data_IF_308401197175
#
_entry.id   IF_308401197175
#
_cell.length_a   1.000
_cell.length_b   1.000
_cell.length_c   1.000
_cell.angle_alpha   90.00
_cell.angle_beta   90.00
_cell.angle_gamma   90.00
#
_symmetry.space_group_name_H-M   'P 1'
#
loop_
_entity.id
_entity.type
_entity.pdbx_description
1 polymer ?
#
# COMPACT_ATOMS: atom_id res chain seq x y z
N UNK A 1 1.24 -12.23 -11.63
CA UNK A 1 0.89 -11.01 -10.35
C UNK A 1 2.70 -11.06 -10.47
N UNK A 2 3.26 -9.98 -11.40
CA UNK A 2 4.61 -9.55 -11.52
C UNK A 2 5.16 -8.44 -10.45
N UNK A 3 3.74 -7.99 -10.41
CA UNK A 3 4.64 -6.97 -9.03
C UNK A 3 4.57 -7.92 -8.09
N UNK A 4 3.75 -8.94 -7.23
CA UNK A 4 3.50 -9.28 -6.27
C UNK A 4 5.11 -10.28 -6.32
N UNK A 5 5.53 -10.92 -7.78
CA UNK A 5 6.52 -11.93 -7.81
C UNK A 5 8.22 -11.12 -7.66
N UNK A 6 8.02 -10.03 -8.31
CA UNK A 6 9.10 -8.74 -7.60
C UNK A 6 8.97 -8.34 -6.42
N UNK A 7 8.11 -8.26 -6.27
CA UNK A 7 8.48 -7.24 -4.38
C UNK A 7 8.96 -8.82 -3.60
N UNK A 8 8.57 -9.88 -3.36
CA UNK A 8 8.51 -10.74 -3.29
C UNK A 8 10.41 -11.33 -3.07
N UNK A 9 11.22 -11.53 -4.32
CA UNK A 9 12.17 -11.83 -4.46
C UNK A 9 13.04 -10.16 -4.17
N UNK A 10 12.33 -9.41 -3.89
CA UNK A 10 13.20 -8.13 -3.64
C UNK A 10 13.55 -8.24 -1.86
N UNK A 11 12.13 -8.63 -1.27
CA UNK A 11 12.10 -8.77 0.23
C UNK A 11 13.13 -10.29 0.60
N UNK A 12 13.08 -11.00 0.03
CA UNK A 12 13.49 -12.24 0.05
C UNK A 12 15.59 -11.68 -0.01
N UNK A 13 15.79 -11.07 -1.11
CA UNK A 13 17.23 -10.34 -1.31
C UNK A 13 18.14 -9.28 0.06
N UNK A 14 16.89 -8.76 0.11
CA UNK A 14 17.39 -7.51 0.84
C UNK A 14 16.85 -8.21 2.39
N UNK A 15 16.53 -9.06 2.89
CA UNK A 15 16.42 -9.56 3.96
C UNK A 15 17.06 -9.15 5.57
N UNK A 16 18.36 -9.32 5.11
CA UNK A 16 19.17 -9.32 6.18
C UNK A 16 19.80 -7.59 6.70
N UNK A 17 19.28 -6.48 5.23
CA UNK A 17 19.50 -4.94 5.27
C UNK A 17 17.94 -4.46 5.95
N UNK A 18 17.15 -5.08 5.38
CA UNK A 18 15.66 -4.59 5.92
C UNK A 18 15.91 -4.83 7.35
N UNK A 19 16.28 -6.27 8.19
CA UNK A 19 15.92 -6.41 8.96
C UNK A 19 16.45 -5.72 10.34
N UNK A 20 17.88 -5.43 10.09
CA UNK A 20 19.08 -4.30 10.72
C UNK A 20 18.27 -2.85 10.66
N UNK A 21 17.54 -2.72 9.60
CA UNK A 21 17.18 -0.74 9.67
C UNK A 21 15.93 -0.71 10.61
N UNK A 22 14.79 -2.03 10.56
CA UNK A 22 13.74 -2.11 11.09
C UNK A 22 14.16 -2.50 12.59
N UNK A 23 15.18 -2.68 12.92
CA UNK A 23 15.79 -3.35 14.53
C UNK A 23 16.00 -1.57 14.77
N UNK A 24 17.01 -0.36 14.03
CA UNK A 24 17.57 0.55 14.73
C UNK A 24 16.08 1.05 14.74
N UNK A 25 14.92 1.31 13.65
CA UNK A 25 13.95 1.80 13.97
C UNK A 25 12.96 1.71 15.32
N UNK A 26 13.22 0.47 15.47
CA UNK A 26 11.88 -0.44 16.77
C UNK A 26 12.86 0.18 17.97
N UNK A 27 14.04 0.61 18.21
CA UNK A 27 15.22 0.61 19.35
C UNK A 27 14.83 2.14 19.52
N UNK A 28 15.11 3.25 18.82
CA UNK A 28 15.04 4.30 18.89
C UNK A 28 13.71 5.00 19.23
N UNK A 29 13.90 6.10 19.79
CA UNK A 29 12.59 6.80 20.08
C UNK A 29 12.55 7.53 18.86
N UNK A 30 10.97 7.75 18.11
CA UNK A 30 10.79 9.18 17.32
C UNK A 30 11.61 10.06 16.40
N UNK A 31 12.34 10.85 17.71
CA UNK A 31 13.06 11.98 17.33
C UNK A 31 14.49 11.57 17.51
N UNK A 32 14.72 10.41 17.77
CA UNK A 32 16.63 9.84 17.57
C UNK A 32 16.78 10.26 16.27
N UNK A 33 17.84 10.40 15.84
CA UNK A 33 18.61 10.82 14.34
C UNK A 33 18.97 9.67 14.07
N UNK A 34 19.11 8.47 14.36
CA UNK A 34 19.62 7.25 13.96
C UNK A 34 18.17 6.51 13.79
N UNK A 35 17.04 6.42 14.46
CA UNK A 35 15.83 6.23 13.98
C UNK A 35 15.45 7.05 12.89
N UNK A 36 15.51 8.01 12.54
CA UNK A 36 15.17 8.72 11.88
C UNK A 36 15.98 8.61 10.43
N UNK A 37 17.36 8.55 10.17
CA UNK A 37 17.67 8.11 9.37
C UNK A 37 17.75 6.80 9.15
N UNK A 38 17.74 5.39 9.79
CA UNK A 38 16.97 4.29 9.31
C UNK A 38 15.76 4.02 9.19
N UNK A 39 14.28 4.90 9.07
CA UNK A 39 13.02 4.99 8.71
C UNK A 39 13.38 5.58 7.40
N UNK A 40 14.65 6.25 6.84
CA UNK A 40 14.17 7.31 5.43
C UNK A 40 14.99 6.04 5.08
N UNK A 41 16.28 5.52 4.95
CA UNK A 41 17.24 4.31 4.31
C UNK A 41 15.79 3.27 4.03
N UNK A 42 15.12 2.95 4.83
CA UNK A 42 13.78 1.99 4.66
C UNK A 42 12.91 2.68 3.53
N UNK A 43 12.70 4.08 3.84
CA UNK A 43 11.31 4.35 2.46
C UNK A 43 12.52 4.36 1.22
N UNK A 44 13.46 4.82 1.04
CA UNK A 44 14.26 4.84 -0.08
C UNK A 44 14.27 3.80 -0.84
N UNK A 45 15.00 2.56 0.18
CA UNK A 45 14.56 0.94 -0.65
C UNK A 45 13.46 0.56 -1.14
N UNK A 46 12.30 0.92 -0.35
CA UNK A 46 10.98 0.27 -0.64
C UNK A 46 10.47 1.00 -1.90
N UNK A 47 10.45 2.39 -2.03
CA UNK A 47 10.58 3.27 -3.31
C UNK A 47 11.56 3.00 -4.41
N UNK A 48 12.47 3.06 -4.15
CA UNK A 48 13.42 2.02 -5.43
C UNK A 48 12.72 0.65 -5.65
N UNK A 49 12.21 -0.24 -4.99
CA UNK A 49 11.92 -1.90 -5.44
C UNK A 49 10.24 -1.15 -6.08
N UNK A 50 9.85 -0.72 -5.55
CA UNK A 50 8.34 -0.20 -5.91
C UNK A 50 8.05 0.25 -7.49
N UNK A 51 9.43 1.24 -7.67
CA UNK A 51 9.42 2.01 -9.07
C UNK A 51 9.87 0.98 -10.18
N UNK A 52 10.49 0.01 -9.48
CA UNK A 52 10.99 -0.97 -10.51
C UNK A 52 9.95 -2.10 -10.71
N UNK A 53 8.91 -2.68 -9.74
CA UNK A 53 7.93 -3.04 -9.77
C UNK A 53 6.95 -2.65 -10.76
N UNK A 54 6.55 -1.22 -10.41
CA UNK A 54 5.66 -0.80 -11.11
C UNK A 54 6.20 -0.01 -12.71
N UNK A 55 7.75 -0.31 -12.74
CA UNK A 55 7.58 0.20 -14.51
C UNK A 55 7.63 -0.99 -15.19
N UNK A 56 8.05 -2.18 -14.44
CA UNK A 56 8.19 -4.13 -14.98
C UNK A 56 6.72 -3.95 -15.10
N UNK A 57 5.46 -3.69 -14.52
CA UNK A 57 3.65 -3.58 -14.77
C UNK A 57 3.54 -3.07 -15.90
N UNK A 58 4.08 -1.86 -16.09
CA UNK A 58 3.46 -0.68 -17.22
C UNK A 58 4.48 -1.19 -18.12
N UNK A 59 5.04 -2.04 -18.18
CA UNK A 59 5.81 -2.43 -19.52
C UNK A 59 5.18 -3.59 -20.30
N UNK A 60 5.17 -4.39 -19.07
CA UNK A 60 3.80 -6.01 -19.96
C UNK A 60 2.67 -5.22 -20.14
N UNK A 61 2.01 -4.27 -19.58
CA UNK A 61 0.82 -3.47 -19.90
C UNK A 61 1.13 -2.92 -21.69
N UNK A 62 2.10 -2.50 -21.92
CA UNK A 62 2.68 -1.84 -23.14
C UNK A 62 2.45 -2.81 -24.42
N UNK A 63 3.75 -3.87 -24.02
CA UNK A 63 3.62 -5.21 -24.75
C UNK A 63 3.00 -6.22 -24.95
N UNK A 64 1.64 -5.89 -24.03
CA UNK A 64 0.45 -6.75 -24.28
C UNK A 64 -0.42 -5.93 -25.24
N UNK A 65 -0.64 -4.74 -25.43
CA UNK A 65 -1.29 -3.96 -25.63
C UNK A 65 -0.73 -3.98 -27.06
N UNK A 66 0.55 -3.84 -27.31
CA UNK A 66 1.11 -4.00 -28.54
C UNK A 66 1.13 -5.58 -29.38
N UNK A 67 1.23 -6.16 -28.80
CA UNK A 67 0.87 -8.15 -29.15
C UNK A 67 -0.62 -7.86 -30.06
N UNK A 68 -1.49 -7.48 -28.97
CA UNK A 68 -2.82 -7.26 -29.36
C UNK A 68 -3.73 -6.16 -30.56
N UNK A 69 -2.45 -5.51 -31.23
CA UNK A 69 -2.81 -4.47 -31.78
C UNK A 69 -3.17 -3.51 -31.49
N UNK A 70 -3.46 -2.44 -30.14
CA UNK A 70 -4.29 -2.16 -29.93
C UNK A 70 -3.56 -1.17 -29.26
N UNK A 71 -4.30 0.37 -28.98
CA UNK A 71 -3.91 1.43 -27.84
C UNK A 71 -3.65 0.75 -26.43
N UNK A 72 -2.32 1.41 -25.41
CA UNK A 72 -2.28 0.83 -24.25
C UNK A 72 -3.44 1.20 -23.11
N UNK A 73 -3.71 2.49 -23.35
CA UNK A 73 -5.34 3.31 -22.84
C UNK A 73 -6.03 2.44 -22.56
N UNK A 74 -6.65 1.26 -23.69
CA UNK A 74 -7.57 0.06 -23.02
C UNK A 74 -7.15 -0.75 -22.11
N UNK A 75 -5.97 -1.28 -21.84
CA UNK A 75 -5.55 -1.40 -20.20
C UNK A 75 -5.15 -0.94 -18.89
N UNK A 76 -6.03 0.43 -19.76
CA UNK A 76 -6.24 1.19 -18.32
C UNK A 76 -6.37 0.92 -16.96
N UNK A 77 -5.37 0.73 -15.97
CA UNK A 77 -5.93 0.15 -14.43
C UNK A 77 -5.63 0.75 -14.12
N UNK A 78 -5.97 0.83 -12.21
CA UNK A 78 -5.66 1.08 -10.64
C UNK A 78 -4.67 0.05 -10.38
N UNK A 79 -3.89 0.75 -9.53
CA UNK A 79 -3.29 0.06 -8.57
C UNK A 79 -2.91 -0.13 -7.37
N UNK A 80 -3.33 -1.40 -5.93
CA UNK A 80 -3.01 -1.09 -4.76
C UNK A 80 -2.05 -1.99 -4.11
N UNK A 81 -1.58 -1.96 -3.87
CA UNK A 81 -0.73 -2.81 -2.76
C UNK A 81 0.02 -2.86 -1.62
N UNK A 82 0.49 -3.47 -0.34
CA UNK A 82 1.11 -3.05 0.63
C UNK A 82 1.71 -4.53 0.64
N UNK A 83 3.07 -4.03 1.08
CA UNK A 83 4.15 -5.22 1.73
C UNK A 83 3.68 -4.90 3.41
N UNK A 84 3.94 -6.22 4.28
CA UNK A 84 3.34 -6.15 5.32
C UNK A 84 4.72 -7.26 5.76
N UNK A 85 5.35 -7.03 6.91
CA UNK A 85 5.91 -7.82 7.72
C UNK A 85 5.54 -7.59 9.26
N UNK A 86 5.32 -9.16 9.78
CA UNK A 86 5.50 -9.09 11.46
C UNK A 86 7.18 -9.08 12.19
N UNK A 87 7.32 -8.01 12.84
CA UNK A 87 8.59 -8.48 13.10
C UNK A 87 8.53 -8.07 14.78
N UNK A 88 8.45 -9.31 15.86
CA UNK A 88 7.68 -8.90 17.23
C UNK A 88 6.50 -8.31 17.62
N UNK A 89 6.25 -7.32 17.86
CA UNK A 89 4.90 -7.45 18.74
C UNK A 89 5.06 -5.61 17.78
N UNK A 90 5.69 -5.99 16.27
CA UNK A 90 5.07 -4.57 15.76
C UNK A 90 5.40 -5.26 14.09
N UNK A 91 4.26 -4.67 13.68
CA UNK A 91 4.08 -4.92 12.08
C UNK A 91 4.67 -3.45 11.32
N UNK A 92 5.61 -3.93 10.50
CA UNK A 92 6.31 -2.64 9.28
C UNK A 92 5.34 -2.69 8.35
N UNK A 93 4.60 -1.96 7.57
CA UNK A 93 3.87 -1.78 6.62
C UNK A 93 4.39 -0.75 5.61
N UNK A 94 4.40 -1.07 4.39
CA UNK A 94 4.73 -0.01 3.26
C UNK A 94 3.84 -0.32 1.97
N UNK A 95 3.34 0.65 1.73
CA UNK A 95 2.43 0.66 0.12
C UNK A 95 2.66 1.72 -0.38
N UNK A 96 1.96 1.18 -1.78
CA UNK A 96 1.79 1.86 -3.29
C UNK A 96 0.72 2.24 -3.51
N UNK A 97 -0.12 2.66 -3.91
CA UNK A 97 -1.72 3.67 -5.06
C UNK A 97 -1.07 4.29 -6.10
N UNK A 98 -2.01 3.77 -6.84
CA UNK A 98 -2.66 4.77 -8.53
C UNK A 98 -3.84 4.92 -8.13
N UNK A 99 -5.10 5.50 -8.46
CA UNK A 99 -6.69 5.21 -8.32
C UNK A 99 -7.04 5.88 -7.52
N UNK A 100 -8.72 5.38 -7.40
CA UNK A 100 -9.75 6.09 -6.74
C UNK A 100 -9.64 4.96 -5.17
N UNK A 101 -8.56 3.68 -5.10
CA UNK A 101 -8.75 2.88 -4.26
C UNK A 101 -8.47 3.42 -2.88
N UNK A 102 -8.66 2.88 -1.93
CA UNK A 102 -7.84 3.56 -0.56
C UNK A 102 -6.55 2.37 0.36
N UNK A 103 -6.18 2.57 0.98
CA UNK A 103 -5.21 1.59 1.89
C UNK A 103 -5.06 2.32 3.05
N UNK A 104 -5.79 1.16 4.00
CA UNK A 104 -5.47 1.92 5.32
C UNK A 104 -4.86 0.79 6.80
N UNK A 105 -4.37 0.97 7.13
CA UNK A 105 -4.13 0.19 8.71
C UNK A 105 -5.03 0.14 9.53
N UNK A 106 -5.86 -0.54 10.15
CA UNK A 106 -6.97 -0.94 11.19
C UNK A 106 -5.71 -1.47 12.40
N UNK A 107 -5.69 -0.41 13.47
CA UNK A 107 -5.07 -0.97 14.63
C UNK A 107 -6.53 -0.71 16.07
N UNK A 108 -6.08 -1.18 16.88
CA UNK A 108 -6.84 -1.12 18.29
C UNK A 108 -7.79 -0.12 18.59
N UNK A 109 -6.72 1.76 18.17
CA UNK A 109 -7.59 2.76 18.70
C UNK A 109 -7.56 3.66 18.06
N UNK A 110 -7.12 2.86 16.70
CA UNK A 110 -7.42 4.11 15.29
C UNK A 110 -6.70 3.90 13.89
N UNK A 111 -7.48 3.91 13.03
CA UNK A 111 -7.29 3.87 11.44
C UNK A 111 -6.23 4.72 11.08
N UNK A 112 -5.04 4.51 10.16
CA UNK A 112 -4.29 5.20 9.30
C UNK A 112 -4.06 5.12 8.14
N UNK A 113 -4.40 5.92 7.26
CA UNK A 113 -4.83 5.72 5.91
C UNK A 113 -2.99 5.37 5.32
N UNK A 114 -2.68 4.41 4.40
CA UNK A 114 -1.54 4.48 3.64
C UNK A 114 -1.61 4.52 2.18
N UNK A 115 -2.90 5.17 1.91
CA UNK A 115 -3.13 5.39 0.24
C UNK A 115 -4.65 5.82 0.42
N UNK A 116 -4.83 6.96 -0.37
CA UNK A 116 -5.77 7.96 -0.49
C UNK A 116 -5.99 7.90 -1.95
N UNK A 117 -7.78 8.19 -2.42
CA UNK A 117 -8.21 7.97 -3.18
C UNK A 117 -7.82 9.61 -4.67
N UNK A 118 -6.92 9.28 -5.62
CA UNK A 118 -6.59 10.02 -6.79
C UNK A 118 -7.68 10.60 -7.17
N UNK A 119 -7.79 11.55 -6.24
CA UNK A 119 -8.61 12.98 -7.45
C UNK A 119 -8.07 13.27 -8.76
N UNK A 120 -8.24 13.51 -9.92
CA UNK A 120 -7.67 14.15 -10.87
C UNK A 120 -7.81 15.80 -10.55
N UNK A 121 -7.91 16.22 -11.76
CA UNK A 121 -8.08 18.04 -11.87
C UNK A 121 -9.34 18.07 -11.57
N UNK A 122 -10.41 17.39 -12.31
CA UNK A 122 -11.19 17.27 -12.32
C UNK A 122 -12.35 16.50 -11.41
N UNK A 123 -13.10 16.48 -11.04
CA UNK A 123 -14.39 15.81 -9.96
C UNK A 123 -14.59 14.62 -11.12
N UNK A 124 -14.07 13.55 -10.49
CA UNK A 124 -14.37 11.86 -11.27
C UNK A 124 -13.72 11.80 -11.92
N UNK A 125 -12.28 12.12 -11.95
CA UNK A 125 -11.33 11.58 -12.64
C UNK A 125 -10.32 10.62 -11.85
N UNK A 126 -10.61 9.13 -12.54
CA UNK A 126 -9.53 8.15 -11.89
C UNK A 126 -7.97 8.37 -12.23
N UNK A 127 -6.89 8.06 -12.06
CA UNK A 127 -5.69 8.03 -12.60
C UNK A 127 -5.53 6.64 -12.53
N UNK A 128 -4.84 6.07 -13.37
CA UNK A 128 -4.53 5.26 -14.16
C UNK A 128 -2.76 4.79 -13.99
N UNK A 129 -2.51 3.30 -13.68
CA UNK A 129 -1.27 3.04 -13.89
C UNK A 129 -0.35 3.28 -15.54
N UNK A 130 -0.22 4.43 -15.56
CA UNK A 130 0.78 5.00 -16.89
C UNK A 130 2.06 5.33 -16.26
N UNK A 131 3.15 5.69 -17.24
CA UNK A 131 4.49 6.35 -16.77
C UNK A 131 4.42 7.69 -16.19
N UNK A 132 3.21 8.03 -16.43
CA UNK A 132 2.76 9.76 -16.01
C UNK A 132 2.90 9.58 -14.50
N UNK A 133 2.68 8.28 -13.67
CA UNK A 133 2.66 8.21 -12.09
C UNK A 133 4.08 7.67 -11.93
N UNK A 134 4.72 7.46 -12.72
CA UNK A 134 6.14 7.08 -12.39
C UNK A 134 7.30 8.46 -12.15
N UNK A 135 6.89 9.39 -12.77
CA UNK A 135 7.34 10.68 -13.25
C UNK A 135 6.98 11.81 -12.78
N UNK A 136 6.24 11.92 -12.00
CA UNK A 136 5.63 13.34 -11.56
C UNK A 136 5.31 13.25 -10.04
N UNK A 137 5.06 12.16 -9.27
CA UNK A 137 4.65 12.12 -7.72
C UNK A 137 4.84 10.59 -7.28
N UNK A 138 5.75 9.67 -7.77
CA UNK A 138 5.78 8.25 -7.36
C UNK A 138 6.00 8.14 -5.83
N UNK A 139 7.23 9.10 -5.53
CA UNK A 139 7.52 9.29 -4.05
C UNK A 139 6.76 9.61 -3.21
N UNK A 140 5.71 10.42 -3.45
CA UNK A 140 4.55 10.48 -2.76
C UNK A 140 3.15 9.77 -2.60
N UNK A 141 3.40 8.36 -2.92
CA UNK A 141 2.73 7.24 -3.72
C UNK A 141 3.10 6.03 -2.74
N UNK A 142 4.51 6.05 -2.17
CA UNK A 142 5.13 5.13 -0.95
C UNK A 142 5.30 5.68 -0.10
N UNK A 143 4.04 4.69 0.82
CA UNK A 143 4.41 5.03 2.33
C UNK A 143 4.39 4.02 2.99
N UNK A 144 5.33 4.26 4.26
CA UNK A 144 6.65 3.22 5.65
C UNK A 144 5.22 4.03 6.57
N UNK A 145 5.15 2.75 7.54
CA UNK A 145 4.64 2.77 8.70
C UNK A 145 5.57 1.25 9.55
N UNK A 146 5.55 2.06 10.71
CA UNK A 146 5.88 1.19 12.38
C UNK A 146 5.04 0.88 12.92
N UNK A 147 3.56 -0.47 12.94
CA UNK A 147 2.93 -0.25 14.20
C UNK A 147 3.15 -1.14 14.99
N UNK A 148 2.39 -1.01 16.55
CA UNK A 148 2.41 -1.60 17.52
C UNK A 148 0.68 -2.08 17.98
N UNK A 149 0.19 -1.70 16.94
CA UNK A 149 -1.34 -2.11 17.01
C UNK A 149 -2.32 -2.55 15.88
N UNK A 150 -1.11 -2.62 15.17
CA UNK A 150 -2.25 -3.29 13.72
C UNK A 150 -2.46 -4.92 13.82
N UNK A 151 -3.74 -4.64 13.51
CA UNK A 151 -5.24 -5.54 13.87
C UNK A 151 -5.05 -6.09 12.04
N UNK A 152 -5.03 -5.36 10.82
CA UNK A 152 -5.05 -5.82 9.52
C UNK A 152 -4.74 -4.41 8.98
N UNK A 153 -4.39 -4.86 7.58
CA UNK A 153 -4.42 -3.80 5.99
C UNK A 153 -5.64 -4.20 5.38
N UNK A 154 -5.91 -2.88 5.33
CA UNK A 154 -7.41 -2.91 4.04
C UNK A 154 -7.04 -2.15 3.34
N UNK A 155 -7.04 -2.83 2.03
CA UNK A 155 -6.79 -2.74 0.57
C UNK A 155 -8.43 -2.78 -0.14
N UNK A 156 -9.38 -1.69 -0.78
CA UNK A 156 -9.99 -1.48 -1.33
C UNK A 156 -10.43 -0.62 -2.03
N UNK A 157 -11.23 -0.97 -3.20
CA UNK A 157 -11.68 -0.27 -4.20
C UNK A 157 -12.78 0.40 -4.19
N UNK A 158 -12.89 1.90 -5.35
CA UNK A 158 -14.13 2.30 -5.44
C UNK A 158 -15.48 2.25 -4.77
N UNK A 159 -15.30 0.42 -5.07
CA UNK A 159 -16.79 -0.29 -5.15
C UNK A 159 -17.34 -0.56 -3.80
N UNK A 160 -16.12 -0.36 -2.60
CA UNK A 160 -16.26 -0.27 -1.48
C UNK A 160 -16.05 0.97 -0.97
N UNK A 161 -15.38 1.89 -1.30
CA UNK A 161 -14.83 3.03 -0.35
C UNK A 161 -16.00 4.43 -0.60
N UNK A 162 -16.28 4.20 -2.32
CA UNK A 162 -17.58 5.07 -2.01
C UNK A 162 -18.80 4.72 -1.50
N UNK A 163 -19.50 3.44 -1.40
CA UNK A 163 -20.74 4.02 -0.41
C UNK A 163 -20.39 3.39 0.63
N UNK A 164 -19.75 3.60 1.85
CA UNK A 164 -19.36 3.20 3.03
C UNK A 164 -18.56 4.73 3.50
N UNK A 165 -17.55 5.55 2.88
CA UNK A 165 -16.74 6.39 3.13
C UNK A 165 -17.18 7.56 2.19
N UNK A 166 -18.55 7.72 1.42
CA UNK A 166 -19.06 8.55 0.44
C UNK A 166 -18.22 10.29 0.17
N UNK A 167 -17.26 10.35 0.51
CA UNK A 167 -16.09 11.24 0.11
C UNK A 167 -14.41 10.62 0.94
N UNK A 168 -13.80 11.52 0.18
CA UNK A 168 -12.06 11.33 0.36
C UNK A 168 -12.24 12.23 2.35
N UNK A 169 -12.70 12.81 2.55
CA UNK A 169 -13.25 13.29 3.90
C UNK A 169 -13.72 12.09 4.59
N UNK A 170 -14.65 11.22 4.45
CA UNK A 170 -15.09 10.36 5.01
C UNK A 170 -14.08 9.07 5.43
N UNK A 171 -13.20 9.12 4.90
CA UNK A 171 -11.84 7.87 4.97
C UNK A 171 -11.10 8.53 6.43
N UNK A 172 -11.15 9.88 6.68
CA UNK A 172 -10.61 10.33 7.83
C UNK A 172 -11.64 10.20 8.95
N UNK A 173 -12.34 9.70 9.05
CA UNK A 173 -14.11 9.64 10.37
C UNK A 173 -13.39 7.76 10.57
N UNK A 174 -13.21 8.17 11.81
CA UNK A 174 -12.71 6.80 12.38
C UNK A 174 -14.28 6.21 12.47
N UNK A 175 -15.21 6.46 12.89
CA UNK A 175 -16.49 5.78 12.98
C UNK A 175 -16.76 5.10 12.11
N UNK A 176 -16.55 5.56 10.91
CA UNK A 176 -16.90 4.53 9.90
C UNK A 176 -16.07 3.54 9.24
N UNK A 177 -14.97 3.78 10.15
CA UNK A 177 -13.74 2.71 10.03
C UNK A 177 -14.16 1.28 10.83
N UNK A 178 -14.55 2.13 12.14
CA UNK A 178 -15.11 1.15 13.25
C UNK A 178 -16.56 0.31 12.95
N UNK A 179 -17.48 0.74 12.05
CA UNK A 179 -18.62 0.20 11.61
C UNK A 179 -18.24 -1.02 10.04
N UNK A 180 -17.74 -0.57 9.75
CA UNK A 180 -16.69 -1.19 8.40
C UNK A 180 -16.32 -2.81 9.13
N UNK A 181 -15.25 -2.69 10.35
CA UNK A 181 -14.72 -3.72 10.71
C UNK A 181 -15.72 -4.40 11.46
N UNK A 182 -16.53 -4.14 12.38
CA UNK A 182 -17.61 -4.68 13.11
C UNK A 182 -18.77 -5.34 12.13
N UNK A 183 -18.76 -4.85 11.15
CA UNK A 183 -19.30 -5.64 9.68
C UNK A 183 -18.48 -7.42 8.84
N UNK A 184 -16.79 -7.12 9.14
CA UNK A 184 -16.15 -7.90 8.64
C UNK A 184 -15.55 -8.59 9.66
N UNK A 185 -15.55 -7.98 10.69
CA UNK A 185 -14.45 -9.03 11.64
C UNK A 185 -14.92 -10.48 11.89
N UNK A 186 -16.02 -10.51 11.91
CA UNK A 186 -16.89 -11.51 12.54
C UNK A 186 -16.64 -12.87 11.17
N UNK A 187 -16.88 -12.46 10.09
CA UNK A 187 -16.62 -13.39 9.06
C UNK A 187 -15.06 -13.30 8.52
N UNK A 188 -13.90 -12.86 9.14
CA UNK A 188 -13.18 -13.22 9.03
C UNK A 188 -12.58 -14.22 10.20
N UNK A 189 -13.27 -14.31 11.25
CA UNK A 189 -12.97 -15.45 12.38
C UNK A 189 -13.40 -17.01 12.29
N UNK A 190 -14.39 -17.08 11.31
CA UNK A 190 -15.42 -18.25 10.40
C UNK A 190 -14.50 -18.65 9.33
N UNK A 191 -13.02 -18.01 8.50
CA UNK A 191 -12.64 -18.48 7.71
C UNK A 191 -11.28 -18.76 8.16
N UNK A 192 -11.07 -18.60 9.34
CA UNK A 192 -9.44 -19.54 9.93
C UNK A 192 -9.59 -21.14 10.04
N UNK A 193 -9.36 -21.69 9.25
CA UNK A 193 -9.40 -23.02 9.72
C UNK A 193 -8.49 -23.93 10.88
N UNK A 194 -8.99 -23.89 11.54
CA UNK A 194 -8.48 -25.34 12.85
C UNK A 194 -7.24 -25.61 12.60
N UNK A 195 -6.21 -24.98 13.03
CA UNK A 195 -5.10 -25.82 13.13
C UNK A 195 -4.93 -27.00 13.99
N UNK A 196 -5.42 -27.77 13.42
CA UNK A 196 -5.37 -28.72 14.15
C UNK A 196 -3.92 -29.52 13.87
#
# INVERSE_FOLDING_TARGET
NTVGEYLKAFMQKQSGESDRLLAQWQIGANDDPETKNAAHQLGNQFSDAFYSAVTEAIEQIEHEATRQGVASKLFATTLLFAVVRQQDNKTFISSFWVGDGAIAVYGKDRVRLMGKPDGGEFAGQTRFLDYGCLLRDFKQRVHIGYFDDAQAVILMTDGISDPRFETDAGLENQQKWQALWQEIEPHLQQEQPEQA
#
